data_IF_118535537566
#
_entry.id   IF_118535537566
#
_cell.length_a   1.000
_cell.length_b   1.000
_cell.length_c   1.000
_cell.angle_alpha   90.00
_cell.angle_beta   90.00
_cell.angle_gamma   90.00
#
_symmetry.space_group_name_H-M   'P 1'
#
loop_
_entity.id
_entity.type
_entity.pdbx_description
1 polymer ?
#
# COMPACT_ATOMS: atom_id res chain seq x y z
N UNK A 1 8.36 -14.37 -14.94
CA UNK A 1 8.42 -13.13 -14.30
C UNK A 1 9.02 -13.32 -12.46
N UNK A 2 9.48 -13.22 -11.94
CA UNK A 2 9.94 -13.43 -10.79
C UNK A 2 8.84 -13.63 -9.69
N UNK A 3 8.70 -14.37 -9.35
CA UNK A 3 6.61 -14.69 -8.18
C UNK A 3 8.14 -14.44 -6.88
N UNK A 4 8.42 -13.25 -6.61
CA UNK A 4 8.82 -12.81 -5.27
C UNK A 4 7.70 -12.09 -4.60
N UNK A 5 7.87 -12.47 -3.20
CA UNK A 5 7.43 -11.07 -2.37
C UNK A 5 7.69 -10.42 -1.76
N UNK A 6 7.39 -9.47 -1.72
CA UNK A 6 8.34 -8.10 -1.23
C UNK A 6 7.62 -7.73 0.90
N UNK A 7 8.57 -7.64 1.47
CA UNK A 7 8.38 -7.13 2.97
C UNK A 7 7.95 -5.88 2.92
N UNK A 8 6.89 -5.45 3.58
CA UNK A 8 6.28 -4.25 4.14
C UNK A 8 7.81 -3.65 5.19
N UNK A 9 7.97 -2.57 5.43
CA UNK A 9 8.74 -1.70 6.61
C UNK A 9 7.66 -1.59 7.63
N UNK A 10 6.27 -1.66 7.35
CA UNK A 10 5.22 -1.71 8.38
C UNK A 10 4.45 -2.37 8.33
N UNK A 11 3.06 -2.17 7.34
CA UNK A 11 2.26 -3.30 6.72
C UNK A 11 1.84 -2.55 5.56
N UNK A 12 1.43 -3.73 4.69
CA UNK A 12 0.71 -3.27 3.36
C UNK A 12 -1.10 -3.04 3.62
N UNK A 13 -0.89 -2.25 3.21
CA UNK A 13 -2.37 -1.20 3.22
C UNK A 13 -2.85 -0.85 1.59
N UNK A 14 -4.11 -1.31 1.07
CA UNK A 14 -4.95 -0.91 -0.28
C UNK A 14 -4.52 0.22 -0.38
N UNK A 15 -4.39 0.31 -1.67
CA UNK A 15 -4.21 2.09 -2.58
C UNK A 15 -5.83 2.46 -3.00
N UNK A 16 -5.81 3.91 -3.64
CA UNK A 16 -7.08 4.04 -4.48
C UNK A 16 -7.51 3.23 -5.42
N UNK A 17 -6.26 3.02 -5.95
CA UNK A 17 -6.44 2.28 -7.48
C UNK A 17 -6.86 0.94 -7.02
N UNK A 18 -6.84 0.08 -5.99
CA UNK A 18 -6.99 -1.19 -5.37
C UNK A 18 -8.41 -0.76 -5.20
N UNK A 19 -8.49 0.28 -4.14
CA UNK A 19 -10.35 0.24 -3.84
C UNK A 19 -10.97 0.52 -5.49
N UNK A 20 -10.38 1.29 -6.59
CA UNK A 20 -11.43 1.30 -7.55
C UNK A 20 -11.34 0.09 -8.15
N UNK A 21 -10.23 -0.83 -8.59
CA UNK A 21 -10.47 -2.27 -8.95
C UNK A 21 -11.32 -2.88 -8.30
N UNK A 22 -11.61 -2.85 -7.12
CA UNK A 22 -12.55 -3.76 -6.12
C UNK A 22 -12.96 -3.47 -4.89
N UNK A 23 -13.93 -2.32 -4.93
CA UNK A 23 -14.54 -1.53 -3.80
C UNK A 23 -14.80 -2.50 -2.63
N UNK A 24 -15.27 -3.25 -2.79
CA UNK A 24 -16.39 -4.48 -2.02
C UNK A 24 -14.94 -4.94 -1.13
N UNK A 25 -13.92 -4.95 -1.05
CA UNK A 25 -13.24 -5.91 -0.75
C UNK A 25 -11.66 -5.28 -0.47
N UNK A 26 -11.25 -4.05 -1.38
CA UNK A 26 -10.13 -3.11 -0.69
C UNK A 26 -10.83 -2.07 -0.61
N UNK A 27 -10.45 -0.94 0.31
CA UNK A 27 -10.31 0.19 1.30
C UNK A 27 -8.92 1.06 1.19
N UNK A 28 -8.88 1.89 0.55
CA UNK A 28 -7.76 2.70 0.84
C UNK A 28 -7.67 3.26 2.31
N UNK A 29 -6.03 3.13 2.39
CA UNK A 29 -5.72 3.27 3.83
C UNK A 29 -5.47 2.11 4.49
N UNK A 30 -7.07 1.16 4.39
CA UNK A 30 -7.25 -0.49 4.90
C UNK A 30 -6.21 -0.87 4.77
N UNK A 31 -5.31 -2.10 6.11
CA UNK A 31 -4.82 -3.16 5.85
C UNK A 31 -5.11 -3.82 4.87
N UNK A 32 -4.34 -4.66 4.05
CA UNK A 32 -4.61 -5.68 3.38
C UNK A 32 -4.79 -6.85 3.99
N UNK A 33 -5.67 -8.18 3.02
CA UNK A 33 -5.87 -9.48 4.01
C UNK A 33 -4.68 -9.57 5.08
N UNK A 34 -4.45 -10.36 5.86
CA UNK A 34 -3.70 -10.78 7.25
C UNK A 34 -2.75 -11.13 6.90
N UNK A 35 -2.50 -12.35 6.01
CA UNK A 35 -1.55 -13.22 5.49
C UNK A 35 -0.69 -12.35 4.81
N UNK A 36 -1.14 -11.49 4.31
CA UNK A 36 -0.29 -10.31 2.93
C UNK A 36 0.33 -9.54 3.59
N UNK A 37 -0.11 -9.13 5.12
CA UNK A 37 -0.49 -7.84 5.66
C UNK A 37 1.32 -7.15 6.21
N UNK A 38 2.19 -8.37 5.52
CA UNK A 38 3.92 -8.40 6.14
C UNK A 38 4.67 -8.41 4.74
N UNK A 39 3.79 -9.38 4.11
CA UNK A 39 4.56 -9.71 2.94
C UNK A 39 3.69 -10.11 1.61
N UNK A 40 4.26 -9.42 0.87
CA UNK A 40 2.50 -9.27 -0.39
C UNK A 40 3.55 -9.93 -1.58
N UNK A 41 2.53 -10.09 -2.57
CA UNK A 41 3.20 -10.36 -3.87
C UNK A 41 4.15 -8.98 -4.19
N UNK A 42 5.31 -8.89 -5.02
CA UNK A 42 5.92 -8.09 -5.55
C UNK A 42 4.88 -7.16 -7.10
N UNK A 43 3.87 -7.90 -7.72
CA UNK A 43 3.57 -7.40 -8.70
C UNK A 43 2.01 -6.95 -7.83
N UNK A 44 1.78 -6.66 -6.85
CA UNK A 44 1.21 -5.82 -6.48
C UNK A 44 1.91 -4.47 -6.19
N UNK A 45 2.71 -4.48 -5.85
CA UNK A 45 3.23 -2.95 -5.23
C UNK A 45 3.76 -2.13 -6.60
N UNK A 46 4.11 -3.22 -7.68
CA UNK A 46 4.24 -2.53 -9.41
C UNK A 46 3.36 -2.60 -9.74
N UNK A 47 2.41 -2.53 -9.73
CA UNK A 47 1.17 -2.05 -9.95
C UNK A 47 0.27 -1.23 -9.36
N UNK A 48 0.75 -0.73 -8.25
CA UNK A 48 0.45 0.25 -7.43
C UNK A 48 -1.12 -0.32 -6.93
N UNK A 49 -1.25 -1.20 -6.20
CA UNK A 49 -2.57 -1.79 -5.56
C UNK A 49 -2.54 -2.03 -4.02
N UNK A 50 -0.71 -1.85 -3.75
CA UNK A 50 -0.62 -1.51 -2.14
C UNK A 50 0.65 -0.51 -1.84
N UNK A 51 0.69 0.13 -1.19
CA UNK A 51 1.65 0.60 -0.48
C UNK A 51 2.14 0.42 0.89
N UNK A 52 3.11 0.43 1.28
CA UNK A 52 3.26 0.94 2.52
C UNK A 52 2.43 1.56 3.47
N UNK A 53 2.07 1.69 4.76
CA UNK A 53 1.45 2.30 5.69
C UNK A 53 2.14 3.61 5.73
N UNK A 54 3.26 3.39 6.21
CA UNK A 54 4.13 4.54 6.11
C UNK A 54 3.89 5.90 5.44
N UNK A 55 4.21 5.25 4.09
CA UNK A 55 3.64 6.09 2.65
C UNK A 55 2.27 6.25 2.35
N UNK A 56 1.36 6.20 3.14
CA UNK A 56 0.27 6.43 3.18
C UNK A 56 -0.20 8.08 3.76
N UNK A 57 0.37 9.16 3.10
CA UNK A 57 0.14 10.71 3.25
C UNK A 57 -1.24 10.94 3.72
N UNK A 58 -2.25 10.74 4.91
CA UNK A 58 -3.20 11.27 5.53
C UNK A 58 -3.23 12.83 4.74
N UNK A 59 -3.79 12.90 3.58
CA UNK A 59 -4.22 14.15 3.13
C UNK A 59 -4.47 15.02 4.41
N UNK A 60 -3.98 16.13 4.47
CA UNK A 60 -3.51 16.55 6.16
C UNK A 60 -2.19 16.96 6.78
N UNK A 61 -1.41 15.75 6.51
CA UNK A 61 0.04 16.07 6.95
C UNK A 61 0.94 16.44 5.50
N UNK A 62 0.99 17.38 4.89
CA UNK A 62 1.98 17.99 3.90
C UNK A 62 3.32 18.22 4.81
N UNK A 63 4.04 16.82 5.14
CA UNK A 63 5.59 17.28 5.91
C UNK A 63 6.39 17.93 5.22
N UNK A 64 6.26 19.13 5.48
CA UNK A 64 7.12 20.45 5.57
C UNK A 64 8.73 19.93 5.61
N UNK A 65 9.63 19.45 4.27
CA UNK A 65 10.86 19.15 4.02
C UNK A 65 10.51 19.91 2.83
N UNK A 66 10.08 20.75 2.46
CA UNK A 66 10.22 21.92 1.18
C UNK A 66 10.98 22.68 2.32
N UNK A 67 12.24 22.68 2.31
CA UNK A 67 13.39 23.11 2.81
C UNK A 67 15.04 23.11 2.01
N UNK A 68 14.94 23.27 0.88
CA UNK A 68 15.91 23.51 0.42
C UNK A 68 15.93 24.78 -0.49
#
# INVERSE_FOLDING_TARGET
MSRGTVLAETYWVWTELAQDKNPKHSRAGDPIWPQYKYEAPADWLEQGLICDSSEIVKEGQADLFEYI
#
